data_IF_318010862499
#
_entry.id   IF_318010862499
#
_cell.length_a   1.000
_cell.length_b   1.000
_cell.length_c   1.000
_cell.angle_alpha   90.00
_cell.angle_beta   90.00
_cell.angle_gamma   90.00
#
_symmetry.space_group_name_H-M   'P 1'
#
loop_
_entity.id
_entity.type
_entity.pdbx_description
1 polymer ?
#
# COMPACT_ATOMS: atom_id res chain seq x y z
N UNK A 1 20.03 -2.28 3.00
CA UNK A 1 20.68 -2.07 4.15
C UNK A 1 20.69 -0.74 4.72
N UNK A 2 19.59 -0.31 5.63
CA UNK A 2 19.52 1.56 5.71
C UNK A 2 20.61 1.45 7.17
N UNK A 3 21.15 2.50 7.42
CA UNK A 3 21.74 2.70 8.68
C UNK A 3 21.15 2.69 9.73
N UNK A 4 21.48 2.11 10.80
CA UNK A 4 20.59 2.30 12.08
C UNK A 4 20.36 3.59 12.68
N UNK A 5 20.95 4.73 12.65
CA UNK A 5 20.75 6.21 12.89
C UNK A 5 19.40 6.76 11.59
N UNK A 6 19.34 6.25 10.69
CA UNK A 6 18.09 6.59 10.08
C UNK A 6 16.87 6.17 9.75
N UNK A 7 17.10 4.91 10.46
CA UNK A 7 15.60 4.03 10.94
C UNK A 7 14.92 4.28 11.95
N UNK A 8 15.92 4.99 13.29
CA UNK A 8 15.97 5.72 14.27
C UNK A 8 15.11 6.96 13.72
N UNK A 9 15.79 7.35 13.17
CA UNK A 9 15.47 9.27 12.79
C UNK A 9 13.89 8.53 12.33
N UNK A 10 13.34 7.82 11.48
CA UNK A 10 12.24 7.80 10.55
C UNK A 10 11.56 7.30 11.60
N UNK A 11 11.66 6.78 12.24
CA UNK A 11 10.46 6.14 13.53
C UNK A 11 10.53 7.07 14.30
N UNK A 12 11.30 8.34 14.68
CA UNK A 12 10.79 9.23 15.10
C UNK A 12 9.92 10.31 14.40
N UNK A 13 10.25 10.67 13.07
CA UNK A 13 9.60 11.28 12.88
C UNK A 13 7.90 10.89 12.31
N UNK A 14 7.50 9.74 12.01
CA UNK A 14 6.50 8.58 11.45
C UNK A 14 5.38 9.31 13.30
N UNK A 15 6.31 8.67 14.53
CA UNK A 15 5.65 9.05 15.81
C UNK A 15 5.46 10.42 15.56
N UNK A 16 6.39 11.47 15.66
CA UNK A 16 5.62 13.40 15.98
C UNK A 16 4.61 13.30 14.77
N UNK A 17 4.66 12.69 14.01
CA UNK A 17 3.36 12.51 12.90
C UNK A 17 2.25 12.14 12.81
N UNK A 18 2.29 11.40 14.12
CA UNK A 18 0.84 10.44 14.58
C UNK A 18 0.52 9.29 13.77
N UNK A 19 1.76 8.71 12.70
CA UNK A 19 1.22 7.37 12.06
C UNK A 19 1.68 6.50 12.98
N UNK A 20 3.10 5.86 13.70
CA UNK A 20 2.80 5.81 14.57
C UNK A 20 3.21 5.97 16.49
N UNK A 21 3.27 4.77 16.96
CA UNK A 21 3.82 5.17 18.51
C UNK A 21 4.66 4.66 18.56
N UNK A 22 5.81 4.94 19.09
CA UNK A 22 6.93 4.47 20.18
C UNK A 22 6.71 3.81 21.34
N UNK A 23 6.67 3.00 21.30
CA UNK A 23 6.63 1.97 22.78
C UNK A 23 7.71 1.88 23.49
N UNK A 24 8.60 2.46 24.40
CA UNK A 24 9.91 2.49 25.22
C UNK A 24 10.13 0.48 25.86
N UNK A 25 10.86 0.37 25.13
CA UNK A 25 11.03 -1.39 25.33
C UNK A 25 10.06 -2.27 25.06
N UNK A 26 9.43 -1.83 23.87
CA UNK A 26 7.79 -2.45 23.23
C UNK A 26 7.69 -2.58 21.55
N UNK A 27 9.04 -1.38 21.29
CA UNK A 27 9.26 -1.29 19.86
C UNK A 27 8.04 -0.29 19.27
N UNK A 28 7.53 -0.20 18.13
CA UNK A 28 6.68 0.51 17.36
C UNK A 28 5.32 -0.26 16.57
N UNK A 29 4.45 0.77 17.02
CA UNK A 29 3.03 -0.05 16.11
C UNK A 29 2.20 1.18 15.59
N UNK A 30 1.77 1.07 14.91
CA UNK A 30 0.67 1.63 13.84
C UNK A 30 -0.37 2.31 15.00
N UNK A 31 -0.62 3.80 14.94
CA UNK A 31 -2.05 4.06 15.26
C UNK A 31 -3.23 3.88 14.08
N UNK A 32 -4.38 4.35 14.47
CA UNK A 32 -5.33 4.03 13.60
C UNK A 32 -5.09 4.60 12.39
N UNK A 33 -4.75 6.27 12.31
CA UNK A 33 -4.15 7.09 11.23
C UNK A 33 -3.02 6.42 10.52
N UNK A 34 -2.06 5.54 11.37
CA UNK A 34 -1.13 4.55 10.53
C UNK A 34 -1.58 3.71 10.04
N UNK A 35 -2.67 3.08 9.99
CA UNK A 35 -3.50 1.83 9.56
C UNK A 35 -4.08 1.99 8.54
N UNK A 36 -4.97 3.32 8.04
CA UNK A 36 -5.73 3.77 7.22
C UNK A 36 -4.47 3.90 6.19
N UNK A 37 -3.13 4.78 6.80
CA UNK A 37 -2.28 5.18 5.28
C UNK A 37 -1.45 3.79 4.97
N UNK A 38 -1.34 3.16 5.60
CA UNK A 38 -0.86 1.48 5.25
C UNK A 38 -2.05 0.98 3.92
N UNK A 39 -3.38 0.69 4.25
CA UNK A 39 -4.02 0.78 3.96
C UNK A 39 -4.01 0.56 1.95
N UNK A 40 -3.99 2.14 1.86
CA UNK A 40 -3.69 3.05 0.97
C UNK A 40 -2.43 2.76 -0.01
N UNK A 41 -1.37 2.59 1.15
CA UNK A 41 0.22 2.08 0.51
C UNK A 41 0.30 1.10 -0.41
N UNK A 42 -0.92 0.29 0.55
CA UNK A 42 -0.77 -1.43 -0.08
C UNK A 42 -1.69 -1.38 -1.23
N UNK A 43 -2.99 -0.68 -1.65
CA UNK A 43 -3.71 -0.67 -2.40
C UNK A 43 -2.67 -0.20 -3.79
N UNK A 44 -2.22 0.88 -3.26
CA UNK A 44 -1.86 1.51 -4.69
C UNK A 44 -0.16 0.78 -4.82
N UNK A 45 0.24 -0.19 -4.48
CA UNK A 45 1.31 -1.17 -4.75
C UNK A 45 0.48 -1.65 -5.59
N UNK A 46 -0.81 -2.66 -4.86
CA UNK A 46 -1.10 -4.01 -5.84
C UNK A 46 -1.82 -3.92 -7.45
N UNK A 47 -2.63 -2.40 -7.20
CA UNK A 47 -3.28 -1.81 -8.10
C UNK A 47 -2.11 -1.67 -9.32
N UNK A 48 -0.99 -0.79 -9.26
CA UNK A 48 0.11 -0.51 -10.08
C UNK A 48 0.40 -1.62 -10.92
N UNK A 49 1.01 -2.58 -9.56
CA UNK A 49 1.81 -3.76 -10.06
C UNK A 49 0.83 -5.00 -10.91
N UNK A 50 -0.76 -4.69 -10.94
CA UNK A 50 -1.52 -5.65 -11.49
C UNK A 50 -1.52 -4.67 -12.66
N UNK A 51 -1.44 -3.42 -13.10
CA UNK A 51 -1.77 -2.80 -14.58
C UNK A 51 -0.53 -2.97 -15.10
N UNK A 52 0.66 -3.16 -14.29
CA UNK A 52 2.00 -3.31 -14.88
C UNK A 52 2.16 -4.73 -15.49
N UNK A 53 1.55 -5.60 -14.79
CA UNK A 53 1.46 -6.81 -15.57
C UNK A 53 0.95 -7.12 -16.67
N UNK A 54 -0.50 -6.27 -16.40
CA UNK A 54 -1.47 -6.61 -17.49
C UNK A 54 -0.92 -6.19 -18.97
N UNK A 55 -0.05 -5.03 -18.92
CA UNK A 55 0.63 -4.27 -20.09
C UNK A 55 1.93 -5.36 -20.38
N UNK A 56 2.28 -6.64 -19.62
CA UNK A 56 3.03 -7.90 -19.75
C UNK A 56 4.86 -7.63 -19.23
N UNK A 57 5.02 -7.09 -18.15
CA UNK A 57 5.63 -7.07 -17.58
C UNK A 57 5.45 -8.29 -16.62
N UNK A 58 6.30 -9.52 -15.82
CA UNK A 58 6.17 -10.26 -15.11
C UNK A 58 6.01 -10.08 -13.68
N UNK A 59 5.03 -10.62 -12.73
CA UNK A 59 5.18 -10.27 -11.30
C UNK A 59 6.00 -9.62 -10.85
N UNK A 60 7.41 -10.11 -11.23
CA UNK A 60 8.35 -9.61 -9.98
C UNK A 60 8.97 -8.47 -10.75
N UNK A 61 8.97 -8.01 -12.14
CA UNK A 61 9.51 -6.63 -12.86
C UNK A 61 8.15 -5.55 -12.27
N UNK A 62 7.01 -5.90 -12.25
CA UNK A 62 6.22 -5.32 -11.94
C UNK A 62 5.97 -4.37 -10.39
N UNK A 63 6.26 -5.87 -9.63
CA UNK A 63 6.61 -4.77 -8.22
C UNK A 63 7.74 -4.05 -8.17
N UNK A 64 8.98 -4.53 -8.30
CA UNK A 64 10.27 -3.78 -8.41
C UNK A 64 10.43 -2.39 -9.24
N UNK A 65 9.54 -2.13 -10.65
CA UNK A 65 9.07 -1.01 -11.38
C UNK A 65 8.13 0.07 -10.03
N UNK A 66 7.06 -0.89 -9.85
CA UNK A 66 6.21 0.08 -8.87
C UNK A 66 7.03 0.31 -8.06
N UNK A 67 7.47 -0.24 -6.85
CA UNK A 67 8.31 0.27 -5.75
C UNK A 67 9.32 1.67 -6.17
N UNK A 68 9.60 2.03 -6.98
CA UNK A 68 10.52 2.98 -7.61
C UNK A 68 9.83 4.37 -7.82
N UNK A 69 8.13 4.29 -8.10
CA UNK A 69 7.24 5.73 -8.65
C UNK A 69 5.96 5.26 -7.48
N UNK A 70 5.57 4.21 -7.05
CA UNK A 70 4.03 4.23 -6.14
C UNK A 70 4.00 5.62 -5.22
N UNK A 71 5.29 5.86 -4.70
CA UNK A 71 5.47 7.10 -3.51
C UNK A 71 4.81 8.62 -4.27
N UNK A 72 5.10 8.74 -5.46
CA UNK A 72 4.69 10.01 -6.47
C UNK A 72 3.11 9.99 -6.92
N UNK A 73 2.26 8.72 -7.03
CA UNK A 73 1.13 8.57 -7.37
C UNK A 73 0.01 8.76 -6.25
N UNK A 74 -0.91 9.40 -6.68
CA UNK A 74 -1.93 10.17 -5.72
C UNK A 74 -2.90 9.08 -5.91
N UNK A 75 -3.89 9.56 -4.47
CA UNK A 75 -4.98 8.74 -4.53
C UNK A 75 -6.14 8.61 -5.63
N UNK A 76 -6.36 9.85 -6.06
CA UNK A 76 -7.02 9.99 -7.32
C UNK A 76 -7.00 9.08 -8.22
N UNK A 77 -5.74 9.31 -8.63
CA UNK A 77 -5.18 8.42 -10.05
C UNK A 77 -5.08 6.72 -9.56
N UNK A 78 -4.97 6.46 -8.22
CA UNK A 78 -5.04 5.05 -7.95
C UNK A 78 -6.20 4.70 -8.27
N UNK A 79 -7.25 5.32 -7.95
CA UNK A 79 -9.22 4.84 -7.92
C UNK A 79 -9.18 4.97 -9.32
N UNK A 80 -8.69 6.08 -10.43
CA UNK A 80 -9.14 6.11 -11.87
C UNK A 80 -8.70 4.58 -12.28
N UNK A 81 -7.56 4.48 -11.72
CA UNK A 81 -6.71 3.40 -12.66
C UNK A 81 -7.60 1.92 -12.11
N UNK A 82 -8.00 1.99 -10.79
CA UNK A 82 -8.78 0.93 -10.10
C UNK A 82 -10.03 0.94 -10.76
N UNK A 83 -10.90 1.69 -11.03
CA UNK A 83 -12.20 1.67 -11.52
C UNK A 83 -12.12 1.16 -13.29
N UNK A 84 -10.76 1.57 -13.80
CA UNK A 84 -10.57 1.29 -15.40
C UNK A 84 -10.36 -0.23 -15.31
N UNK A 85 -10.15 -0.78 -14.44
CA UNK A 85 -9.73 -2.12 -14.46
C UNK A 85 -10.98 -2.90 -14.29
N UNK A 86 -12.10 -2.31 -13.69
CA UNK A 86 -13.34 -2.81 -13.10
C UNK A 86 -13.31 -3.48 -11.55
N UNK A 87 -12.32 -2.73 -11.04
CA UNK A 87 -12.51 -2.98 -9.36
C UNK A 87 -11.90 -4.20 -8.91
N UNK A 88 -10.75 -4.66 -9.36
CA UNK A 88 -10.10 -5.96 -9.14
C UNK A 88 -9.79 -6.13 -7.51
N UNK A 89 -10.59 -7.43 -7.24
CA UNK A 89 -9.89 -7.96 -5.58
C UNK A 89 -8.55 -8.79 -5.54
N UNK A 90 -8.20 -8.90 -6.25
CA UNK A 90 -6.61 -9.78 -6.26
C UNK A 90 -5.86 -9.09 -7.40
N UNK A 91 -4.72 -9.32 -7.09
CA UNK A 91 -3.63 -9.28 -7.80
C UNK A 91 -1.97 -9.63 -8.07
N UNK A 92 -1.00 -9.35 -8.60
CA UNK A 92 0.69 -10.16 -8.53
C UNK A 92 1.37 -9.82 -7.40
N UNK A 93 0.40 -9.15 -6.28
CA UNK A 93 0.77 -8.71 -4.75
C UNK A 93 0.02 -9.00 -3.85
N UNK A 94 -1.11 -9.93 -4.17
CA UNK A 94 -2.07 -10.39 -3.16
C UNK A 94 -3.12 -9.16 -3.48
N UNK A 95 -3.89 -10.12 -1.96
CA UNK A 95 -5.94 -8.70 -2.14
C UNK A 95 -5.58 -7.48 -2.30
N UNK A 96 -6.51 -7.17 -2.62
CA UNK A 96 -6.87 -5.60 -3.20
C UNK A 96 -8.00 -5.69 -2.43
N UNK A 97 -7.93 -4.61 -1.66
CA UNK A 97 -9.03 -3.88 -0.44
C UNK A 97 -9.29 -2.41 -1.12
N UNK A 98 -10.64 -2.32 -1.24
CA UNK A 98 -11.47 -1.16 -1.29
C UNK A 98 -11.86 -0.02 -0.69
N UNK A 99 -11.93 0.90 -0.48
CA UNK A 99 -12.79 1.93 0.85
C UNK A 99 -14.17 2.16 0.02
N UNK A 100 -14.56 1.55 0.39
CA UNK A 100 -16.26 2.15 0.36
C UNK A 100 -16.92 1.32 -0.93
N UNK A 101 -16.27 0.66 -1.53
CA UNK A 101 -17.24 -0.42 -2.82
C UNK A 101 -17.87 -1.35 -1.62
N UNK A 102 -19.43 -1.52 -1.97
CA UNK A 102 -19.96 -2.17 -1.45
C UNK A 102 -20.15 -3.49 -1.96
N UNK A 103 -19.20 -3.96 -2.53
CA UNK A 103 -18.75 -5.60 -2.84
C UNK A 103 -18.30 -6.50 -1.48
N UNK A 104 -18.57 -6.27 -0.12
CA UNK A 104 -19.07 -6.83 0.77
C UNK A 104 -20.39 -7.61 0.38
N UNK A 105 -20.33 -8.35 -0.42
CA UNK A 105 -21.59 -9.15 -0.43
C UNK A 105 -20.88 -10.90 -1.56
N UNK A 106 -20.92 -11.30 -0.23
CA UNK A 106 -21.12 -13.11 -0.85
C UNK A 106 -19.97 -13.97 -0.81
N UNK A 107 -19.53 -14.27 -0.21
CA UNK A 107 -18.67 -15.88 -0.18
C UNK A 107 -19.46 -16.90 -1.10
N UNK A 108 -18.77 -17.30 -2.23
CA UNK A 108 -19.44 -18.65 -2.61
C UNK A 108 -18.01 -19.42 -2.86
N UNK A 109 -17.37 -20.57 -3.01
CA UNK A 109 -17.67 -21.50 -2.43
C UNK A 109 -16.46 -22.43 -2.43
#
# INVERSE_FOLDING_TARGET
KVDPSTTTKAISELDSTGYVKHIPYRGVSLTEKGKEYTHFILRRHRILSLMLNHYGLSPEESCKEVARFEGFVSKDAIDAICNSMGHPTFGVCGRIEHDGCGLDHEGHA
#
